data_IF_407039270252
#
_entry.id   IF_407039270252
#
_cell.length_a   1.000
_cell.length_b   1.000
_cell.length_c   1.000
_cell.angle_alpha   90.00
_cell.angle_beta   90.00
_cell.angle_gamma   90.00
#
_symmetry.space_group_name_H-M   'P 1'
#
loop_
_entity.id
_entity.type
_entity.pdbx_description
1 polymer ?
#
# COMPACT_ATOMS: atom_id res chain seq x y z
N UNK A 1 47.22 -18.93 1.07
CA UNK A 1 47.18 -18.70 2.88
C UNK A 1 46.01 -17.45 2.78
N UNK A 2 44.61 -17.98 2.59
CA UNK A 2 44.26 -19.17 2.73
C UNK A 2 42.44 -19.17 1.46
N UNK A 3 42.40 -20.48 0.66
CA UNK A 3 41.60 -20.72 0.08
C UNK A 3 40.59 -21.16 0.97
N UNK A 4 38.98 -20.90 0.58
CA UNK A 4 38.38 -22.18 0.77
C UNK A 4 37.37 -22.18 -0.26
N UNK A 5 37.89 -22.33 -1.65
CA UNK A 5 36.78 -23.58 -2.21
C UNK A 5 36.12 -24.16 -1.72
N UNK A 6 34.56 -24.05 -1.38
CA UNK A 6 33.85 -25.17 -1.23
C UNK A 6 33.15 -25.75 -2.70
N UNK A 7 33.83 -27.49 -2.74
CA UNK A 7 33.49 -27.80 -3.94
C UNK A 7 32.06 -28.59 -3.38
N UNK A 8 31.21 -28.32 -4.53
CA UNK A 8 29.67 -29.13 -4.53
C UNK A 8 29.72 -30.59 -4.54
N UNK A 9 30.14 -31.01 -3.63
CA UNK A 9 29.66 -32.63 -4.01
C UNK A 9 28.06 -32.77 -3.77
N UNK A 10 27.78 -33.75 -5.08
CA UNK A 10 26.14 -33.45 -5.71
C UNK A 10 25.58 -34.86 -4.90
N UNK A 11 25.36 -34.84 -3.71
CA UNK A 11 24.56 -35.50 -3.04
C UNK A 11 22.99 -35.43 -3.39
N UNK A 12 22.46 -37.01 -4.67
CA UNK A 12 20.98 -36.18 -4.90
C UNK A 12 19.65 -37.44 -3.62
N UNK A 13 19.79 -36.20 -2.91
CA UNK A 13 18.75 -36.22 -1.59
C UNK A 13 17.80 -35.26 -0.96
N UNK A 14 17.01 -35.42 -0.18
CA UNK A 14 16.08 -34.47 0.10
C UNK A 14 16.86 -33.43 0.70
N UNK A 15 18.33 -33.72 1.43
CA UNK A 15 18.92 -32.59 2.26
C UNK A 15 19.47 -31.63 1.35
N UNK A 16 20.07 -32.10 0.00
CA UNK A 16 20.62 -31.39 -1.09
C UNK A 16 20.02 -30.15 -1.61
N UNK A 17 18.41 -30.40 -1.66
CA UNK A 17 17.71 -29.68 -2.07
C UNK A 17 17.47 -28.32 -1.11
N UNK A 18 17.56 -29.04 0.16
CA UNK A 18 16.87 -28.03 1.29
C UNK A 18 18.31 -26.89 1.49
N UNK A 19 19.68 -27.53 1.39
CA UNK A 19 20.92 -27.04 1.74
C UNK A 19 20.76 -26.16 0.16
N UNK A 20 20.37 -26.24 -1.23
CA UNK A 20 20.54 -25.23 -1.88
C UNK A 20 19.10 -24.37 -2.50
N UNK A 21 18.29 -24.71 -1.22
CA UNK A 21 17.00 -23.40 -0.79
C UNK A 21 17.58 -22.46 -0.11
N UNK A 22 18.61 -22.46 0.60
CA UNK A 22 19.18 -21.71 2.10
C UNK A 22 20.28 -21.27 1.21
N UNK A 23 21.29 -21.99 0.46
CA UNK A 23 22.00 -21.30 0.15
C UNK A 23 21.85 -20.06 -1.43
N UNK A 24 20.64 -20.25 -2.38
CA UNK A 24 19.82 -19.77 -3.08
C UNK A 24 18.71 -18.47 -1.82
N UNK A 25 18.58 -18.76 -1.26
CA UNK A 25 17.92 -17.86 -0.11
C UNK A 25 18.83 -16.71 0.46
N UNK A 26 20.36 -16.89 0.43
CA UNK A 26 21.56 -16.04 0.53
C UNK A 26 22.38 -15.74 -0.46
N UNK A 27 21.78 -15.42 -1.64
CA UNK A 27 22.51 -15.02 -3.30
C UNK A 27 21.15 -14.16 -3.38
N UNK A 28 20.91 -13.45 -2.99
CA UNK A 28 20.21 -11.89 -4.00
C UNK A 28 18.48 -12.48 -2.85
N UNK A 29 18.03 -10.84 -3.59
CA UNK A 29 16.26 -11.54 -3.65
C UNK A 29 15.92 -12.96 -4.25
N UNK A 30 14.91 -13.23 -4.17
CA UNK A 30 13.81 -14.21 -4.75
C UNK A 30 13.46 -14.20 -5.80
N UNK A 31 13.52 -12.86 -6.66
CA UNK A 31 12.97 -13.04 -7.81
C UNK A 31 13.75 -11.47 -8.05
N UNK A 32 14.59 -11.62 -9.58
CA UNK A 32 15.40 -10.82 -10.01
C UNK A 32 14.38 -9.15 -10.57
N UNK A 33 13.59 -9.04 -10.41
CA UNK A 33 12.78 -8.37 -10.80
C UNK A 33 12.53 -7.65 -12.23
N UNK A 34 13.53 -8.15 -13.09
CA UNK A 34 13.47 -7.43 -14.32
C UNK A 34 12.38 -7.80 -15.73
N UNK A 35 11.28 -8.48 -15.09
CA UNK A 35 10.26 -8.72 -15.70
C UNK A 35 8.87 -8.20 -15.39
N UNK A 36 8.94 -7.66 -13.92
CA UNK A 36 8.19 -6.23 -13.28
C UNK A 36 8.46 -5.19 -13.99
N UNK A 37 9.73 -4.93 -13.86
CA UNK A 37 10.27 -3.39 -14.34
C UNK A 37 9.90 -3.46 -15.73
N UNK A 38 9.85 -4.38 -16.98
CA UNK A 38 9.77 -4.59 -18.01
C UNK A 38 7.89 -3.66 -18.33
N UNK A 39 7.42 -4.92 -17.72
CA UNK A 39 5.35 -4.55 -17.39
C UNK A 39 5.65 -3.07 -16.95
N UNK A 40 6.16 -2.16 -15.91
CA UNK A 40 5.89 -1.26 -15.72
C UNK A 40 5.81 -0.68 -16.32
N UNK A 41 7.01 -0.31 -16.81
CA UNK A 41 7.82 0.95 -18.10
C UNK A 41 6.56 0.69 -18.87
N UNK A 42 6.24 -0.37 -19.50
CA UNK A 42 5.71 -0.89 -20.72
C UNK A 42 4.42 0.20 -20.39
N UNK A 43 3.88 -0.49 -19.48
CA UNK A 43 2.33 -0.06 -18.84
C UNK A 43 2.32 2.13 -18.82
N UNK A 44 3.08 2.34 -17.86
CA UNK A 44 3.34 3.57 -17.45
C UNK A 44 4.42 4.72 -18.28
N UNK A 45 4.69 4.15 -19.27
CA UNK A 45 5.77 4.84 -20.06
C UNK A 45 6.84 5.73 -19.46
N UNK A 46 6.86 6.97 -19.95
CA UNK A 46 7.67 8.42 -19.29
C UNK A 46 6.91 9.24 -18.69
N UNK A 47 5.66 9.13 -18.07
CA UNK A 47 4.45 9.73 -17.64
C UNK A 47 5.62 9.93 -16.31
N UNK A 48 5.69 11.25 -15.90
CA UNK A 48 5.93 11.57 -14.36
C UNK A 48 4.65 11.73 -13.58
N UNK A 49 5.02 12.18 -12.34
CA UNK A 49 4.23 12.40 -11.19
C UNK A 49 3.09 13.47 -11.32
N UNK A 50 3.39 14.25 -11.66
CA UNK A 50 2.81 15.89 -12.01
C UNK A 50 1.93 15.40 -13.02
N UNK A 51 1.70 14.44 -14.14
CA UNK A 51 1.05 14.05 -15.56
C UNK A 51 -0.33 13.12 -14.69
N UNK A 52 -0.65 12.70 -13.38
CA UNK A 52 -1.59 12.14 -12.90
C UNK A 52 -2.93 12.48 -12.91
N UNK A 53 -3.59 11.86 -13.49
CA UNK A 53 -5.36 12.76 -13.58
C UNK A 53 -5.67 13.03 -12.04
N UNK A 54 -5.49 12.50 -11.46
CA UNK A 54 -5.57 13.07 -9.65
C UNK A 54 -4.40 12.60 -8.79
N UNK A 55 -5.15 13.41 -7.67
CA UNK A 55 -3.93 13.14 -6.49
C UNK A 55 -3.80 12.28 -5.92
N UNK A 56 -2.54 11.40 -5.98
CA UNK A 56 -1.52 10.54 -5.55
C UNK A 56 -0.65 10.26 -4.70
N UNK A 57 -0.86 9.61 -3.20
CA UNK A 57 0.37 9.49 -2.56
C UNK A 57 0.64 8.16 -2.63
N UNK A 58 1.98 7.64 -2.84
CA UNK A 58 2.95 6.23 -3.14
C UNK A 58 4.06 6.65 -1.95
N UNK A 59 3.94 5.70 -0.79
CA UNK A 59 5.35 5.67 0.30
C UNK A 59 6.29 4.57 -0.46
N UNK A 60 7.22 5.26 -0.13
CA UNK A 60 8.48 4.41 -0.29
C UNK A 60 9.50 4.32 0.67
N UNK A 61 10.34 3.54 1.11
CA UNK A 61 11.48 3.67 2.23
C UNK A 61 12.92 3.98 1.10
N UNK A 62 13.48 5.12 1.27
CA UNK A 62 15.38 5.21 0.89
C UNK A 62 15.86 4.31 1.83
N UNK A 63 16.54 3.54 2.13
CA UNK A 63 17.65 2.48 2.38
C UNK A 63 19.03 3.34 2.70
N UNK A 64 19.70 4.65 1.83
CA UNK A 64 20.31 4.87 2.33
C UNK A 64 20.65 6.46 3.16
N UNK A 65 19.06 7.31 3.19
CA UNK A 65 18.96 8.29 4.16
C UNK A 65 18.02 7.15 5.40
N UNK A 66 17.70 6.27 5.55
CA UNK A 66 16.92 5.69 6.45
C UNK A 66 15.79 6.39 6.74
N UNK A 67 14.92 6.84 5.78
CA UNK A 67 13.71 7.43 6.00
C UNK A 67 12.66 7.39 5.01
N UNK A 68 11.91 7.44 5.22
CA UNK A 68 10.76 7.23 4.27
C UNK A 68 10.00 8.26 2.94
N UNK A 69 10.06 8.00 1.64
CA UNK A 69 10.17 8.89 1.14
C UNK A 69 8.72 8.58 0.19
N UNK A 70 8.01 9.81 0.13
CA UNK A 70 6.76 9.63 -0.34
C UNK A 70 6.32 10.03 -0.93
N UNK A 71 5.95 10.07 -2.48
CA UNK A 71 6.00 10.56 -3.86
C UNK A 71 4.58 10.92 -3.71
N UNK A 72 4.06 12.02 -3.63
CA UNK A 72 2.85 12.71 -3.46
C UNK A 72 3.10 14.17 -4.52
N UNK A 73 1.39 14.25 -5.35
CA UNK A 73 1.57 14.74 -6.47
C UNK A 73 1.25 16.35 -5.72
N UNK A 74 0.84 16.44 -4.75
CA UNK A 74 0.81 17.47 -3.64
C UNK A 74 2.06 18.23 -3.55
N UNK A 75 3.13 17.66 -3.04
CA UNK A 75 4.26 17.75 -2.55
C UNK A 75 5.18 18.38 -3.78
N UNK A 76 4.72 18.39 -5.06
CA UNK A 76 5.64 18.67 -6.35
C UNK A 76 5.84 19.77 -6.24
N UNK A 77 4.76 20.94 -6.49
CA UNK A 77 5.10 22.69 -6.14
C UNK A 77 5.92 22.61 -4.86
N UNK A 78 5.92 21.73 -3.99
CA UNK A 78 7.31 22.91 -2.81
C UNK A 78 8.68 21.68 -3.11
N UNK A 79 8.69 20.42 -3.44
CA UNK A 79 9.82 19.63 -3.64
C UNK A 79 9.68 19.12 -4.81
N UNK A 80 10.28 19.83 -5.96
CA UNK A 80 10.23 19.36 -7.54
C UNK A 80 10.76 18.19 -7.43
N UNK A 81 12.19 17.47 -6.80
CA UNK A 81 12.75 16.96 -7.50
C UNK A 81 11.84 15.52 -7.00
N UNK A 82 10.79 15.48 -6.48
CA UNK A 82 9.24 14.31 -6.20
C UNK A 82 8.95 13.76 -7.80
N UNK A 83 8.92 15.25 -8.82
CA UNK A 83 8.76 14.61 -9.54
C UNK A 83 9.01 13.47 -10.44
N UNK A 84 9.31 12.37 -10.17
CA UNK A 84 9.89 11.03 -10.75
C UNK A 84 8.85 10.73 -11.80
N UNK A 85 9.18 9.48 -12.57
CA UNK A 85 8.58 8.56 -13.73
C UNK A 85 7.73 7.78 -12.74
N UNK A 86 6.80 7.56 -12.61
CA UNK A 86 5.84 6.68 -12.51
C UNK A 86 6.32 5.38 -12.33
N UNK A 87 6.79 4.98 -13.36
CA UNK A 87 7.54 3.68 -13.50
C UNK A 87 8.46 3.60 -12.68
N UNK A 88 9.56 4.10 -11.67
CA UNK A 88 10.56 4.31 -10.85
C UNK A 88 9.53 4.12 -9.48
N UNK A 89 8.71 5.28 -9.53
CA UNK A 89 7.88 4.92 -8.05
C UNK A 89 7.02 4.05 -7.96
N UNK A 90 6.33 3.08 -9.06
CA UNK A 90 5.61 1.90 -8.78
C UNK A 90 6.82 0.88 -8.42
N UNK A 91 8.27 0.94 -8.98
CA UNK A 91 9.37 -0.50 -8.79
C UNK A 91 9.73 -0.57 -7.41
N UNK A 92 9.78 1.23 -7.34
CA UNK A 92 10.33 1.01 -5.52
C UNK A 92 9.28 0.71 -4.56
N UNK A 93 8.28 1.16 -4.92
CA UNK A 93 7.26 1.00 -4.07
C UNK A 93 6.63 -1.33 -3.55
N UNK A 94 6.93 -1.45 -4.75
CA UNK A 94 6.64 -2.97 -4.64
C UNK A 94 8.03 -3.54 -4.25
N UNK A 95 9.04 -2.70 -4.01
CA UNK A 95 10.41 -3.84 -4.07
C UNK A 95 10.62 -4.24 -2.93
N UNK A 96 9.46 -5.27 -2.21
CA UNK A 96 9.65 -6.18 -1.01
C UNK A 96 11.12 -6.55 -0.42
N UNK A 97 11.61 -6.51 0.28
CA UNK A 97 12.71 -7.00 1.01
C UNK A 97 12.47 -8.10 0.77
N UNK A 98 13.92 -9.29 0.78
CA UNK A 98 13.92 -10.88 0.13
C UNK A 98 13.06 -11.28 -1.14
N UNK A 99 11.91 -10.64 -1.57
CA UNK A 99 11.56 -10.64 -2.76
C UNK A 99 12.16 -10.18 -3.97
N UNK A 100 12.03 -8.42 -3.91
CA UNK A 100 12.64 -8.00 -5.02
C UNK A 100 13.87 -7.39 -4.47
N UNK A 101 14.41 -6.90 -5.65
CA UNK A 101 15.71 -5.83 -5.51
C UNK A 101 15.70 -4.59 -5.11
N UNK A 102 16.05 -3.75 -4.69
CA UNK A 102 16.11 -2.35 -4.13
C UNK A 102 16.39 -1.72 -5.43
N UNK A 103 15.31 -0.69 -5.70
CA UNK A 103 15.33 0.26 -7.26
C UNK A 103 16.23 1.52 -6.73
N UNK A 104 17.17 2.05 -7.84
CA UNK A 104 17.73 2.82 -7.92
C UNK A 104 17.68 4.18 -9.13
N UNK A 105 17.61 5.40 -8.75
CA UNK A 105 17.44 6.29 -9.81
C UNK A 105 17.85 7.61 -9.51
N UNK A 106 18.21 8.60 -10.28
CA UNK A 106 18.22 10.33 -9.99
C UNK A 106 17.10 10.89 -10.80
N UNK A 107 16.43 11.67 -10.31
CA UNK A 107 15.43 12.32 -10.42
C UNK A 107 15.85 13.74 -10.72
N UNK A 108 15.94 14.81 -11.60
CA UNK A 108 16.31 16.08 -11.96
C UNK A 108 15.32 17.07 -12.04
N UNK A 109 15.72 17.87 -10.73
CA UNK A 109 14.99 19.31 -10.87
C UNK A 109 15.23 19.78 -12.26
N UNK A 110 14.27 19.96 -13.34
CA UNK A 110 14.54 20.73 -14.47
C UNK A 110 15.16 21.98 -14.25
N UNK A 111 14.74 23.01 -13.39
CA UNK A 111 14.25 24.18 -12.90
C UNK A 111 15.16 24.82 -12.40
N UNK A 112 15.76 23.57 -11.06
CA UNK A 112 16.92 24.42 -10.13
C UNK A 112 18.40 23.55 -10.54
N UNK A 113 17.89 22.90 -11.81
CA UNK A 113 18.60 21.73 -12.18
C UNK A 113 19.78 20.76 -11.02
N UNK A 114 19.15 20.63 -10.02
CA UNK A 114 19.61 20.35 -8.74
C UNK A 114 19.01 18.25 -9.34
N UNK A 115 20.01 17.65 -8.63
CA UNK A 115 19.53 15.85 -8.72
C UNK A 115 19.48 15.56 -7.38
N UNK A 116 18.38 14.78 -7.30
CA UNK A 116 18.18 14.08 -6.25
C UNK A 116 18.22 12.22 -6.64
N UNK A 117 19.23 12.00 -5.67
CA UNK A 117 19.43 10.20 -6.04
C UNK A 117 18.60 9.37 -4.76
N UNK A 118 18.04 8.42 -5.29
CA UNK A 118 16.85 7.75 -4.44
C UNK A 118 17.25 5.99 -4.47
N UNK A 119 17.39 5.52 -3.61
CA UNK A 119 18.01 4.21 -3.16
C UNK A 119 17.12 3.72 -2.32
N UNK A 120 15.66 2.97 -2.91
CA UNK A 120 14.18 2.98 -2.64
C UNK A 120 14.10 1.14 -2.38
N UNK A 121 13.40 0.84 -1.81
CA UNK A 121 12.32 -0.44 -1.13
C UNK A 121 10.70 0.04 -0.83
N UNK A 122 10.50 -1.18 -0.68
CA UNK A 122 8.70 -1.20 -0.39
C UNK A 122 8.34 -0.19 0.62
N UNK A 123 7.05 0.86 0.24
CA UNK A 123 6.61 1.25 1.26
C UNK A 123 5.48 0.74 2.11
N UNK A 124 5.82 -0.65 2.31
CA UNK A 124 5.31 -1.62 3.17
C UNK A 124 6.10 -1.75 4.18
N UNK A 125 7.21 -1.49 3.97
CA UNK A 125 8.09 -1.37 5.15
C UNK A 125 8.12 0.15 6.46
N UNK A 126 7.12 0.72 5.63
CA UNK A 126 6.75 2.28 6.63
C UNK A 126 5.12 2.69 6.81
N UNK A 127 4.47 2.18 5.45
CA UNK A 127 3.09 2.38 5.73
C UNK A 127 2.70 1.46 5.19
N UNK A 128 2.04 -0.04 5.62
CA UNK A 128 1.31 -1.36 4.97
C UNK A 128 0.08 -0.74 4.52
N UNK A 129 -0.56 0.31 5.55
CA UNK A 129 -1.94 0.46 5.16
C UNK A 129 -1.80 2.52 4.45
N UNK A 130 -1.70 2.31 3.47
CA UNK A 130 -1.59 4.00 3.39
C UNK A 130 -2.45 5.49 3.88
N UNK A 131 -3.30 4.64 4.54
CA UNK A 131 -4.96 5.84 4.20
C UNK A 131 -4.17 6.66 5.27
N UNK A 132 -3.66 6.33 6.00
CA UNK A 132 -2.85 7.77 7.44
C UNK A 132 -1.92 8.78 6.76
N UNK A 133 -1.20 8.08 5.67
CA UNK A 133 0.15 8.88 4.97
C UNK A 133 -1.07 9.51 3.97
N UNK A 134 -1.79 9.10 3.11
CA UNK A 134 -3.38 9.68 2.69
C UNK A 134 -3.54 10.99 3.39
N UNK A 135 -4.20 10.75 4.51
CA UNK A 135 -4.50 11.81 5.00
C UNK A 135 -3.63 12.62 5.32
N UNK A 136 -2.72 12.55 6.07
CA UNK A 136 -1.66 13.57 6.09
C UNK A 136 -1.36 14.85 5.08
N UNK A 137 -1.03 13.98 3.56
CA UNK A 137 -1.07 14.73 2.75
C UNK A 137 -1.87 15.75 2.31
N UNK A 138 -3.50 15.37 2.39
CA UNK A 138 -4.86 16.13 2.21
C UNK A 138 -4.25 17.03 3.82
N UNK A 139 -4.24 16.50 4.44
CA UNK A 139 -4.11 17.68 6.27
C UNK A 139 -3.16 18.81 5.90
N UNK A 140 -1.98 17.85 5.28
CA UNK A 140 -0.63 19.52 5.17
C UNK A 140 -1.28 20.64 4.08
N UNK A 141 -2.24 19.96 2.83
CA UNK A 141 -2.85 20.91 1.84
C UNK A 141 -3.87 21.87 2.42
N UNK A 142 -4.97 21.85 3.63
CA UNK A 142 -5.41 22.37 4.11
C UNK A 142 -4.78 23.42 5.81
N UNK A 143 -3.86 22.65 6.29
CA UNK A 143 -2.88 23.45 6.71
C UNK A 143 -2.23 24.93 5.93
N UNK A 144 -1.76 24.18 4.87
CA UNK A 144 -0.83 25.28 3.64
C UNK A 144 -2.05 26.34 3.29
N UNK A 145 -3.37 25.74 3.74
CA UNK A 145 -4.66 27.06 2.96
C UNK A 145 -4.52 27.23 1.74
N UNK A 146 -4.71 25.67 0.50
CA UNK A 146 -4.96 25.34 -0.69
C UNK A 146 -6.02 25.59 -1.40
N UNK A 147 -5.94 26.52 -1.96
CA UNK A 147 -7.08 27.14 -3.05
C UNK A 147 -8.03 26.12 -2.86
N UNK A 148 -7.76 24.83 -3.15
CA UNK A 148 -8.41 23.35 -3.79
C UNK A 148 -9.30 22.64 -2.39
N UNK A 149 -8.96 23.09 -0.98
CA UNK A 149 -9.61 22.68 -0.23
C UNK A 149 -10.05 23.74 0.84
N UNK A 150 -11.54 23.60 0.77
CA UNK A 150 -11.95 24.18 1.71
C UNK A 150 -11.71 24.47 3.34
N UNK A 151 -11.48 26.01 3.95
CA UNK A 151 -11.10 26.43 5.14
C UNK A 151 -11.61 25.38 6.20
N UNK A 152 -11.29 23.98 6.59
CA UNK A 152 -11.57 23.00 7.52
C UNK A 152 -10.33 23.56 8.88
N UNK A 153 -10.84 23.42 9.82
CA UNK A 153 -10.41 23.55 10.80
C UNK A 153 -9.24 22.32 11.17
N UNK A 154 -8.16 22.51 11.24
CA UNK A 154 -7.05 21.06 11.50
C UNK A 154 -7.65 20.43 12.32
N UNK A 155 -7.77 18.84 12.18
CA UNK A 155 -8.16 17.45 12.93
C UNK A 155 -10.13 17.66 12.32
N UNK A 156 -10.70 18.03 11.48
CA UNK A 156 -11.98 17.99 11.59
C UNK A 156 -12.19 17.11 10.51
N UNK A 157 -11.39 16.01 10.76
CA UNK A 157 -11.74 15.06 10.19
C UNK A 157 -13.24 14.24 10.12
N UNK A 158 -14.51 14.51 10.08
CA UNK A 158 -15.50 14.23 9.88
C UNK A 158 -16.00 15.07 8.51
N UNK A 159 -15.28 15.50 7.82
CA UNK A 159 -15.04 15.92 6.57
C UNK A 159 -14.83 15.27 5.52
N UNK A 160 -13.61 13.70 5.94
CA UNK A 160 -13.20 12.84 4.86
C UNK A 160 -14.30 12.18 4.87
N UNK A 161 -14.12 11.22 3.42
CA UNK A 161 -14.56 10.04 3.07
C UNK A 161 -13.60 9.08 2.75
N UNK A 162 -13.81 8.40 3.65
CA UNK A 162 -12.02 7.31 2.87
C UNK A 162 -12.85 5.90 2.76
N UNK A 163 -12.34 5.55 1.63
CA UNK A 163 -12.10 4.02 1.49
C UNK A 163 -10.51 3.38 1.74
N UNK A 164 -10.78 2.27 2.49
CA UNK A 164 -9.56 1.81 2.79
C UNK A 164 -9.82 -0.05 2.07
N UNK A 165 -8.67 0.04 1.64
CA UNK A 165 -8.41 -1.75 0.87
C UNK A 165 -7.42 -2.37 1.11
N UNK A 166 -7.92 -3.57 2.12
CA UNK A 166 -6.57 -4.36 2.34
C UNK A 166 -6.70 -5.40 1.31
N UNK A 167 -5.84 -5.94 1.23
CA UNK A 167 -5.15 -7.38 0.67
C UNK A 167 -5.39 -8.62 1.21
N UNK A 168 -6.45 -8.29 2.17
CA UNK A 168 -6.32 -9.92 3.37
C UNK A 168 -5.36 -10.52 3.94
N UNK A 169 -5.31 -10.75 5.01
CA UNK A 169 -3.96 -11.11 6.13
C UNK A 169 -4.38 -12.82 6.75
N UNK A 170 -3.69 -13.58 7.28
CA UNK A 170 -3.73 -14.73 7.64
C UNK A 170 -3.66 -14.45 9.82
N UNK A 171 -4.18 -13.54 9.70
CA UNK A 171 -4.41 -13.62 11.30
C UNK A 171 -4.72 -14.48 12.20
N UNK A 172 -5.59 -15.08 11.53
CA UNK A 172 -6.39 -16.41 12.18
C UNK A 172 -5.13 -17.66 12.18
N UNK A 173 -4.39 -17.41 11.50
CA UNK A 173 -3.50 -19.12 11.59
C UNK A 173 -2.68 -19.77 12.83
N UNK A 174 -2.39 -17.90 13.79
CA UNK A 174 -1.70 -18.12 14.99
C UNK A 174 0.08 -18.66 14.50
N UNK A 175 0.69 -18.25 13.67
CA UNK A 175 1.89 -18.63 12.82
C UNK A 175 2.85 -19.06 13.78
N UNK A 176 3.05 -18.21 15.23
CA UNK A 176 3.93 -18.69 15.74
C UNK A 176 3.40 -18.00 17.44
N UNK A 177 4.06 -18.70 18.34
CA UNK A 177 3.79 -18.72 19.69
C UNK A 177 5.55 -18.17 20.26
N UNK A 178 5.07 -17.95 21.51
CA UNK A 178 6.46 -17.47 22.46
C UNK A 178 7.18 -18.15 22.65
N UNK A 179 6.73 -19.57 22.98
CA UNK A 179 7.74 -20.86 23.22
C UNK A 179 8.69 -21.15 22.10
N UNK A 180 8.39 -21.11 20.90
CA UNK A 180 8.87 -21.35 19.25
C UNK A 180 9.76 -20.53 19.44
N UNK A 181 9.53 -18.92 19.66
CA UNK A 181 10.06 -17.85 19.55
C UNK A 181 11.50 -17.82 20.30
N UNK A 182 11.58 -18.46 21.18
CA UNK A 182 11.94 -18.36 22.41
C UNK A 182 13.67 -19.37 21.93
N UNK A 183 13.54 -19.64 21.29
CA UNK A 183 14.52 -20.85 20.42
C UNK A 183 15.43 -20.39 19.02
N UNK A 184 14.68 -19.50 19.02
CA UNK A 184 14.78 -18.67 17.52
C UNK A 184 16.23 -17.92 17.63
N UNK A 185 17.10 -18.32 16.46
CA UNK A 185 18.16 -17.34 16.02
C UNK A 185 18.00 -16.57 14.82
N UNK A 186 19.46 -15.91 14.45
CA UNK A 186 18.57 -14.79 13.50
C UNK A 186 18.01 -15.48 12.26
N UNK A 187 18.47 -16.77 11.54
CA UNK A 187 17.73 -17.42 10.28
C UNK A 187 16.43 -17.84 10.58
N UNK A 188 16.32 -17.97 11.98
CA UNK A 188 14.86 -18.54 12.21
C UNK A 188 13.80 -17.13 11.84
N UNK A 189 14.22 -16.02 12.39
CA UNK A 189 13.52 -14.59 11.94
C UNK A 189 13.48 -14.03 11.02
N UNK A 190 14.31 -14.58 10.33
CA UNK A 190 14.33 -14.01 9.06
C UNK A 190 13.45 -15.04 7.78
N UNK A 191 13.57 -16.60 8.13
CA UNK A 191 13.42 -17.53 7.64
C UNK A 191 12.72 -18.63 8.30
N UNK A 192 11.06 -18.38 8.62
CA UNK A 192 10.55 -19.64 9.17
C UNK A 192 10.12 -20.33 8.78
N UNK A 193 9.62 -21.78 8.12
CA UNK A 193 8.36 -22.26 7.63
C UNK A 193 8.08 -21.98 6.49
N UNK A 194 9.24 -21.19 5.85
CA UNK A 194 8.66 -20.36 4.20
C UNK A 194 7.99 -19.24 4.11
N UNK A 195 7.60 -18.59 5.94
CA UNK A 195 7.55 -17.29 6.02
C UNK A 195 8.90 -16.19 6.49
N UNK A 196 9.17 -15.29 6.11
CA UNK A 196 9.69 -13.74 6.64
C UNK A 196 9.51 -13.71 8.00
N UNK A 197 9.30 -14.12 9.02
CA UNK A 197 8.67 -13.61 10.77
C UNK A 197 8.81 -12.21 10.75
N UNK A 198 9.90 -11.72 10.86
CA UNK A 198 10.36 -10.37 11.05
C UNK A 198 9.92 -9.25 10.45
N UNK A 199 9.86 -9.69 8.93
CA UNK A 199 8.98 -8.74 7.83
C UNK A 199 7.40 -8.62 7.93
N UNK A 200 6.99 -10.15 8.58
CA UNK A 200 5.60 -10.04 8.83
C UNK A 200 4.85 -9.52 9.61
N UNK A 201 5.59 -9.82 10.86
CA UNK A 201 5.79 -9.06 12.02
C UNK A 201 5.47 -7.54 11.79
N UNK A 202 6.79 -6.30 11.35
CA UNK A 202 6.57 -5.04 11.31
C UNK A 202 5.99 -4.56 10.27
N UNK A 203 5.31 -5.79 9.37
CA UNK A 203 4.19 -5.25 7.88
C UNK A 203 3.08 -5.30 8.70
N UNK A 204 2.50 -6.15 9.24
CA UNK A 204 0.80 -6.47 10.08
C UNK A 204 0.93 -5.31 11.08
N UNK A 205 1.87 -5.00 11.70
CA UNK A 205 1.70 -3.96 13.08
C UNK A 205 1.69 -2.62 12.65
N UNK A 206 2.14 -1.98 11.35
CA UNK A 206 1.79 -1.05 10.71
C UNK A 206 0.39 -0.84 10.24
N UNK A 207 0.47 -1.91 9.29
CA UNK A 207 -1.33 -1.90 8.91
C UNK A 207 -2.08 -1.62 10.06
N UNK A 208 -1.88 -2.57 10.91
CA UNK A 208 -2.92 -2.64 12.56
C UNK A 208 -2.83 -1.30 13.23
N UNK A 209 -2.18 -0.67 13.36
CA UNK A 209 -1.32 0.31 13.90
C UNK A 209 -2.68 1.49 13.45
N UNK A 210 -2.44 1.63 11.80
CA UNK A 210 -3.40 2.18 11.37
C UNK A 210 -4.74 2.57 11.12
N UNK A 211 -5.32 1.05 11.03
CA UNK A 211 -6.61 0.84 11.96
C UNK A 211 -7.07 1.09 12.69
N UNK A 212 -6.78 0.69 14.11
CA UNK A 212 -6.75 1.01 15.22
C UNK A 212 -6.97 2.73 15.55
N UNK A 213 -5.86 3.95 14.60
CA UNK A 213 -5.94 5.15 14.99
C UNK A 213 -7.00 5.44 14.26
N UNK A 214 -7.10 5.22 12.76
CA UNK A 214 -8.82 5.90 12.39
C UNK A 214 -9.87 5.12 12.95
N UNK A 215 -10.15 3.90 13.37
CA UNK A 215 -11.22 3.20 14.06
C UNK A 215 -11.45 4.43 15.51
N UNK A 216 -10.56 4.79 16.20
CA UNK A 216 -10.54 5.31 16.89
C UNK A 216 -10.92 6.70 17.12
N UNK A 217 -10.23 7.40 16.34
CA UNK A 217 -10.57 9.45 15.63
C UNK A 217 -12.00 9.24 15.34
N UNK A 218 -12.32 8.09 14.02
CA UNK A 218 -13.60 8.58 13.28
C UNK A 218 -14.76 8.64 14.83
N UNK A 219 -14.52 7.55 15.43
CA UNK A 219 -15.21 7.13 16.67
C UNK A 219 -15.41 8.15 17.46
N UNK A 220 -14.52 8.66 17.64
CA UNK A 220 -14.46 10.24 18.62
C UNK A 220 -14.94 11.06 18.24
N UNK A 221 -15.48 11.22 16.96
CA UNK A 221 -15.56 12.55 16.08
C UNK A 221 -17.14 12.72 15.56
N UNK A 222 -17.69 10.69 15.68
CA UNK A 222 -19.26 10.55 15.79
C UNK A 222 -19.48 10.36 13.81
N UNK A 223 -17.83 9.72 13.04
CA UNK A 223 -17.96 9.83 11.74
C UNK A 223 -17.89 8.44 11.54
N UNK A 224 -17.72 7.89 12.02
CA UNK A 224 -17.37 6.24 11.61
C UNK A 224 -17.68 5.68 10.51
N UNK A 225 -18.93 5.95 10.15
CA UNK A 225 -19.45 5.89 8.67
C UNK A 225 -18.77 6.43 7.19
N UNK A 226 -17.59 6.96 7.48
CA UNK A 226 -17.07 8.01 6.79
C UNK A 226 -15.77 7.00 6.50
N UNK A 227 -15.55 6.46 7.21
CA UNK A 227 -14.28 5.19 6.97
C UNK A 227 -14.84 3.45 6.93
N UNK A 228 -14.81 3.50 5.67
CA UNK A 228 -14.85 2.27 5.18
C UNK A 228 -13.38 1.10 4.86
N UNK A 229 -13.55 0.71 6.20
CA UNK A 229 -12.20 -0.61 5.48
C UNK A 229 -13.09 -2.21 4.90
N UNK A 230 -12.42 -2.19 4.12
CA UNK A 230 -12.76 -3.75 3.35
C UNK A 230 -10.99 -4.74 3.81
N UNK A 231 -11.70 -5.63 3.96
CA UNK A 231 -10.44 -6.30 4.99
C UNK A 231 -10.79 -7.78 5.03
N UNK A 232 -9.68 -8.63 4.75
CA UNK A 232 -10.10 -10.52 4.90
C UNK A 232 -8.79 -10.63 6.00
N UNK A 233 -9.45 -11.15 7.48
CA UNK A 233 -8.12 -11.67 8.38
C UNK A 233 -8.36 -13.46 8.26
N UNK A 234 -9.23 -13.97 7.04
CA UNK A 234 -9.22 -15.22 7.39
C UNK A 234 -9.09 -15.89 6.90
N UNK A 235 -7.30 -15.21 5.63
CA UNK A 235 -6.60 -15.94 4.47
C UNK A 235 -5.96 -17.49 4.82
N UNK A 236 -5.51 -17.85 4.56
CA UNK A 236 -5.05 -19.54 5.11
C UNK A 236 -3.80 -20.07 4.25
N UNK A 237 -2.65 -20.33 4.30
CA UNK A 237 -2.06 -21.06 3.51
C UNK A 237 -1.54 -20.36 1.74
N UNK A 238 -1.58 -20.89 1.30
CA UNK A 238 -1.59 -20.18 -0.36
C UNK A 238 -2.30 -19.56 -0.42
N UNK A 239 -3.23 -19.33 -0.05
CA UNK A 239 -4.34 -18.06 -0.25
C UNK A 239 -3.73 -16.51 0.76
N UNK A 240 -2.72 -16.90 1.64
CA UNK A 240 -2.44 -15.78 2.47
C UNK A 240 -0.87 -14.94 1.84
N UNK A 241 -0.18 -16.05 0.74
CA UNK A 241 0.86 -15.63 0.45
C UNK A 241 0.97 -14.94 -0.77
N UNK A 242 2.24 -14.00 -0.41
CA UNK A 242 2.40 -12.30 -1.17
C UNK A 242 2.69 -12.88 -2.96
N UNK A 243 2.88 -14.04 -2.92
CA UNK A 243 4.12 -14.32 -4.60
C UNK A 243 4.20 -15.33 -4.99
N UNK A 244 2.90 -16.20 -4.74
CA UNK A 244 2.19 -17.75 -5.63
C UNK A 244 1.04 -16.79 -6.91
N UNK A 245 1.35 -16.67 -7.46
CA UNK A 245 1.07 -16.41 -8.79
C UNK A 245 0.26 -17.48 -9.87
N UNK A 246 -0.13 -18.47 -8.71
CA UNK A 246 -0.19 -19.39 -10.08
C UNK A 246 -1.79 -19.55 -10.43
N UNK A 247 -2.45 -19.96 -11.77
CA UNK A 247 -3.71 -19.45 -12.46
C UNK A 247 -4.72 -19.75 -11.36
N UNK A 248 -4.53 -20.93 -10.30
CA UNK A 248 -5.54 -21.66 -9.64
C UNK A 248 -5.61 -20.82 -8.07
N UNK A 249 -4.74 -20.41 -7.61
CA UNK A 249 -4.41 -19.49 -6.82
C UNK A 249 -4.94 -17.82 -6.89
N UNK A 250 -4.72 -17.50 -8.44
CA UNK A 250 -5.61 -15.86 -9.02
C UNK A 250 -6.65 -16.32 -9.20
N UNK A 251 -6.92 -17.51 -9.26
CA UNK A 251 -9.05 -17.39 -9.79
C UNK A 251 -9.35 -17.71 -8.19
N UNK A 252 -9.14 -18.16 -7.18
CA UNK A 252 -9.74 -18.79 -5.82
C UNK A 252 -9.69 -17.31 -5.31
N UNK A 253 -8.33 -16.47 -5.52
CA UNK A 253 -8.16 -15.20 -4.55
C UNK A 253 -9.53 -13.91 -5.19
N UNK A 254 -9.78 -14.09 -6.38
CA UNK A 254 -10.54 -13.37 -6.89
C UNK A 254 -12.51 -13.43 -6.67
N UNK A 255 -12.15 -15.28 -6.22
CA UNK A 255 -13.22 -15.92 -5.81
C UNK A 255 -13.37 -15.43 -4.11
N UNK A 256 -12.70 -15.13 -3.48
CA UNK A 256 -12.35 -13.92 -2.11
C UNK A 256 -13.00 -13.08 -2.15
N UNK A 257 -12.84 -12.54 -3.15
CA UNK A 257 -12.89 -10.80 -2.97
C UNK A 257 -14.44 -10.64 -3.34
N UNK A 258 -15.21 -11.46 -4.53
CA UNK A 258 -16.57 -11.55 -4.63
C UNK A 258 -17.52 -11.69 -3.76
N UNK A 259 -16.76 -12.63 -2.56
CA UNK A 259 -17.52 -13.31 -1.29
C UNK A 259 -16.99 -12.26 -0.75
N UNK A 260 -16.15 -11.25 -0.34
CA UNK A 260 -16.01 -10.31 0.77
C UNK A 260 -16.67 -9.16 0.29
N UNK A 261 -17.54 -8.98 -0.75
CA UNK A 261 -18.58 -8.01 -1.17
C UNK A 261 -19.83 -8.52 -0.69
N UNK A 262 -20.08 -9.61 -0.26
CA UNK A 262 -21.47 -10.53 0.62
C UNK A 262 -21.18 -10.36 1.91
N UNK A 263 -19.63 -10.19 2.90
CA UNK A 263 -19.50 -10.20 4.01
C UNK A 263 -19.89 -8.82 4.69
N UNK A 264 -20.37 -8.42 5.90
CA UNK A 264 -20.78 -7.55 6.88
C UNK A 264 -19.70 -6.73 6.80
N UNK A 265 -19.82 -5.14 6.78
CA UNK A 265 -19.21 -4.31 7.09
C UNK A 265 -18.02 -4.91 8.58
N UNK A 266 -17.21 -4.86 8.58
CA UNK A 266 -16.07 -5.11 9.72
C UNK A 266 -15.82 -3.97 10.40
N UNK A 267 -15.50 -3.26 12.04
CA UNK A 267 -14.41 -2.70 12.29
C UNK A 267 -13.59 -3.56 13.16
N UNK A 268 -12.40 -2.97 13.35
CA UNK A 268 -11.22 -3.67 14.06
C UNK A 268 -12.34 -2.79 15.39
N UNK A 269 -11.97 -4.06 16.58
CA UNK A 269 -12.06 -4.17 17.81
C UNK A 269 -11.37 -3.12 18.60
N UNK A 270 -11.33 -2.22 19.66
CA UNK A 270 -10.04 -1.61 19.70
C UNK A 270 -9.44 -2.32 20.85
N UNK A 271 -10.19 -3.14 21.49
CA UNK A 271 -9.44 -3.76 23.02
C UNK A 271 -8.53 -5.05 22.27
N UNK A 272 -9.41 -5.62 21.57
CA UNK A 272 -8.27 -7.09 20.94
C UNK A 272 -8.42 -7.29 19.74
N UNK A 273 -8.08 -5.78 18.53
CA UNK A 273 -7.45 -5.54 17.40
C UNK A 273 -8.22 -6.72 16.56
N UNK A 274 -8.90 -7.54 16.66
CA UNK A 274 -9.77 -8.09 15.55
C UNK A 274 -10.75 -7.42 14.60
N UNK A 275 -11.23 -7.55 13.23
CA UNK A 275 -12.43 -6.79 12.89
C UNK A 275 -13.44 -7.75 13.04
N UNK A 276 -14.43 -7.04 13.56
CA UNK A 276 -15.33 -7.73 14.39
C UNK A 276 -17.20 -7.35 13.13
N UNK A 277 -17.68 -7.50 13.01
CA UNK A 277 -19.23 -7.51 11.90
C UNK A 277 -19.73 -6.58 12.54
N UNK A 278 -20.01 -5.11 12.07
CA UNK A 278 -21.31 -4.69 12.36
C UNK A 278 -22.42 -5.00 12.84
N UNK A 279 -23.26 -4.65 13.84
CA UNK A 279 -24.86 -4.82 13.68
C UNK A 279 -25.93 -4.78 13.04
N UNK A 280 -25.78 -3.57 12.40
CA UNK A 280 -26.45 -2.94 11.08
C UNK A 280 -26.61 -4.21 10.18
N UNK A 281 -25.40 -5.35 10.09
CA UNK A 281 -25.58 -6.14 8.73
C UNK A 281 -25.97 -5.78 7.40
N UNK A 282 -25.33 -4.18 7.31
CA UNK A 282 -24.80 -3.68 6.20
C UNK A 282 -23.91 -4.65 5.45
N UNK A 283 -23.74 -5.05 4.34
CA UNK A 283 -22.78 -5.83 3.23
C UNK A 283 -21.68 -4.74 2.81
N UNK A 284 -20.52 -5.37 2.69
CA UNK A 284 -19.52 -4.14 2.33
C UNK A 284 -20.26 -4.08 0.73
N UNK A 285 -20.64 -4.94 -0.01
CA UNK A 285 -20.98 -4.22 -1.40
C UNK A 285 -22.26 -3.00 -1.18
N UNK A 286 -22.78 -2.97 0.25
CA UNK A 286 -23.82 -1.92 0.29
C UNK A 286 -23.16 -0.93 0.55
N UNK A 287 -22.53 -0.92 1.35
CA UNK A 287 -21.48 0.10 1.67
C UNK A 287 -20.88 0.93 0.70
N UNK A 288 -20.20 0.03 -0.18
CA UNK A 288 -19.60 0.57 -1.31
C UNK A 288 -20.74 1.52 -2.25
N UNK A 289 -21.95 0.86 -2.67
CA UNK A 289 -22.62 1.44 -3.29
C UNK A 289 -23.21 3.11 -2.83
N UNK A 290 -23.71 2.86 -1.14
CA UNK A 290 -23.29 4.05 -0.37
C UNK A 290 -22.68 5.02 -0.76
N UNK A 291 -21.51 4.63 -0.72
CA UNK A 291 -20.61 5.75 -1.06
C UNK A 291 -20.33 6.14 -2.35
N UNK A 292 -20.27 5.27 -3.35
CA UNK A 292 -20.17 5.49 -4.31
C UNK A 292 -21.68 6.63 -4.90
N UNK A 293 -22.62 6.68 -4.21
CA UNK A 293 -24.29 7.44 -4.28
C UNK A 293 -23.19 8.84 -3.71
N UNK A 294 -22.83 8.77 -2.78
CA UNK A 294 -22.67 10.16 -2.02
C UNK A 294 -21.23 10.52 -2.77
N UNK A 295 -20.10 10.09 -3.48
CA UNK A 295 -19.09 10.46 -4.37
C UNK A 295 -19.70 10.95 -5.78
N UNK A 296 -20.47 10.44 -6.39
CA UNK A 296 -21.29 10.70 -7.97
C UNK A 296 -22.22 12.38 -6.99
N UNK A 297 -22.92 12.56 -6.00
CA UNK A 297 -23.58 13.42 -6.04
C UNK A 297 -22.75 14.69 -5.56
N UNK A 298 -21.39 14.61 -4.82
CA UNK A 298 -20.75 15.70 -4.21
C UNK A 298 -19.62 15.91 -5.69
N UNK A 299 -19.21 15.27 -6.84
CA UNK A 299 -19.32 15.49 -8.32
C UNK A 299 -20.03 16.57 -8.68
N UNK A 300 -21.42 16.32 -8.69
CA UNK A 300 -22.42 16.99 -9.34
C UNK A 300 -22.54 17.88 -8.80
N UNK A 301 -22.53 17.86 -7.20
CA UNK A 301 -22.71 19.38 -6.93
C UNK A 301 -21.41 20.05 -7.03
N UNK A 302 -19.80 19.76 -7.30
CA UNK A 302 -19.07 20.55 -7.50
C UNK A 302 -18.96 21.35 -8.96
N UNK A 303 -19.54 20.48 -9.92
CA UNK A 303 -19.68 20.48 -11.39
C UNK A 303 -20.80 21.68 -11.49
N UNK A 304 -21.84 21.73 -10.80
CA UNK A 304 -23.10 22.69 -10.11
C UNK A 304 -22.31 24.37 -9.99
N UNK A 305 -21.32 24.31 -8.89
CA UNK A 305 -21.17 25.78 -8.71
C UNK A 305 -19.61 25.58 -9.25
N UNK A 306 -19.62 25.22 -10.02
CA UNK A 306 -17.96 25.47 -10.70
C UNK A 306 -18.80 26.71 -11.47
N UNK A 307 -18.22 27.61 -12.01
CA UNK A 307 -18.32 29.01 -12.42
C UNK A 307 -18.16 29.13 -14.34
N UNK A 308 -17.63 27.42 -14.93
CA UNK A 308 -17.47 27.60 -16.28
C UNK A 308 -19.03 26.93 -16.87
N UNK A 309 -20.28 26.57 -15.85
CA UNK A 309 -20.75 26.03 -16.48
C UNK A 309 -22.27 26.92 -17.12
N UNK A 310 -22.19 28.27 -16.70
CA UNK A 310 -23.21 29.68 -16.53
C UNK A 310 -22.95 30.13 -17.77
N UNK A 311 -21.86 29.77 -18.70
CA UNK A 311 -21.67 30.70 -20.15
C UNK A 311 -22.16 29.90 -21.25
N UNK A 312 -22.04 28.82 -21.34
CA UNK A 312 -22.36 27.16 -22.11
C UNK A 312 -23.50 27.97 -22.80
N UNK A 313 -24.61 28.58 -22.25
CA UNK A 313 -25.98 28.42 -22.85
C UNK A 313 -27.17 29.07 -23.57
N UNK A 314 -25.99 30.58 -23.20
CA UNK A 314 -26.47 31.94 -23.62
C UNK A 314 -26.36 32.00 -25.67
N UNK A 315 -25.65 31.53 -26.18
CA UNK A 315 -25.07 31.62 -27.67
C UNK A 315 -25.47 31.02 -28.88
N UNK A 316 -26.93 30.16 -28.51
CA UNK A 316 -27.50 29.20 -29.43
C UNK A 316 -28.87 29.16 -30.01
N UNK A 317 -29.10 30.52 -30.31
CA UNK A 317 -30.50 31.08 -31.38
C UNK A 317 -29.79 32.28 -31.56
N UNK A 318 -30.19 32.92 -32.78
CA UNK A 318 -29.55 34.09 -33.00
C UNK A 318 -28.22 33.99 -34.08
N UNK A 319 -27.57 33.39 -35.31
CA UNK A 319 -27.30 33.93 -36.50
C UNK A 319 -26.85 32.76 -37.30
#
# INVERSE_FOLDING_TARGET
MFLFWVELICCRGIGGMMLAKVMRSLGGPKYDGKYLHEVVRQKLGDIKLNETITNIVIPTFDIKTLQPIIFSSYQIKKTPCLNAKLSDICISTSAAPTYLPAHSFINKDEEAGKEEEFNLIDGGVCANNPALVAMNEVTKQIINQSPDFFPIKPLEYGRFLIISIGTGTAKNEEKFNAQMAAKWGLLDWLTHSGSNPLIDVFTQSSGDMVDFHLSAVTQALHSEDNYLRIQDDTLTGIDSSVDIATEENLKKLCQIGENLLKKPVSRVNLENGHFEPLKSGETNEDALKRLAKILSQERRLREMRSPHTSRGRKNRHLA
#
